data_IF_511530517091
#
_entry.id   IF_511530517091
#
_cell.length_a   1.000
_cell.length_b   1.000
_cell.length_c   1.000
_cell.angle_alpha   90.00
_cell.angle_beta   90.00
_cell.angle_gamma   90.00
#
_symmetry.space_group_name_H-M   'P 1'
#
loop_
_entity.id
_entity.type
_entity.pdbx_description
1 polymer ?
#
# COMPACT_ATOMS: atom_id res chain seq x y z
N UNK A 1 -16.60 6.17 -31.77
CA UNK A 1 -16.55 5.26 -30.65
C UNK A 1 -15.31 5.01 -30.27
N UNK A 2 -14.72 5.93 -29.41
CA UNK A 2 -13.35 4.99 -28.44
C UNK A 2 -13.10 5.83 -27.47
N UNK A 3 -13.97 5.94 -26.24
CA UNK A 3 -13.68 6.84 -24.84
C UNK A 3 -12.47 5.59 -24.40
N UNK A 4 -11.49 6.14 -23.82
CA UNK A 4 -9.98 5.74 -23.25
C UNK A 4 -10.55 4.89 -22.51
N UNK A 5 -9.63 3.84 -22.70
CA UNK A 5 -9.37 2.54 -21.46
C UNK A 5 -8.74 2.68 -20.64
N UNK A 6 -9.32 3.11 -19.34
CA UNK A 6 -9.16 2.98 -17.85
C UNK A 6 -7.83 3.67 -17.56
N UNK A 7 -7.29 4.38 -16.97
CA UNK A 7 -6.68 4.86 -16.06
C UNK A 7 -7.53 4.83 -14.96
N UNK A 8 -8.76 5.60 -15.03
CA UNK A 8 -9.65 5.28 -13.44
C UNK A 8 -9.68 3.93 -12.64
N UNK A 9 -9.33 2.73 -13.78
CA UNK A 9 -9.51 1.53 -12.84
C UNK A 9 -8.30 1.07 -11.94
N UNK A 10 -7.22 1.41 -12.59
CA UNK A 10 -5.70 1.53 -11.69
C UNK A 10 -6.05 2.12 -11.08
N UNK A 11 -6.59 3.38 -11.07
CA UNK A 11 -6.35 4.33 -10.14
C UNK A 11 -7.09 3.98 -8.88
N UNK A 12 -8.45 3.25 -9.15
CA UNK A 12 -9.55 2.85 -8.11
C UNK A 12 -8.54 1.62 -7.26
N UNK A 13 -8.35 0.90 -8.25
CA UNK A 13 -7.38 -0.47 -7.81
C UNK A 13 -6.31 -0.02 -6.26
N UNK A 14 -5.33 1.00 -6.81
CA UNK A 14 -4.82 1.82 -5.82
C UNK A 14 -4.87 2.31 -4.42
N UNK A 15 -5.83 3.33 -4.94
CA UNK A 15 -6.61 3.63 -3.85
C UNK A 15 -7.83 2.87 -2.94
N UNK A 16 -8.13 1.83 -3.21
CA UNK A 16 -8.61 1.06 -2.68
C UNK A 16 -8.12 0.51 -1.53
N UNK A 17 -6.35 -0.30 -2.12
CA UNK A 17 -5.19 -1.17 -1.12
C UNK A 17 -4.76 0.09 -0.33
N UNK A 18 -4.97 1.23 -1.17
CA UNK A 18 -4.22 2.02 0.29
C UNK A 18 -5.28 2.29 1.30
N UNK A 19 -6.44 1.94 1.30
CA UNK A 19 -7.83 2.54 2.38
C UNK A 19 -7.38 1.39 3.19
N UNK A 20 -7.34 -0.10 2.56
CA UNK A 20 -7.06 -1.78 2.80
C UNK A 20 -5.82 -1.48 4.09
N UNK A 21 -4.76 -1.27 3.88
CA UNK A 21 -3.47 -1.07 4.61
C UNK A 21 -4.34 0.26 5.58
N UNK A 22 -4.54 1.29 5.65
CA UNK A 22 -4.96 1.91 6.43
C UNK A 22 -5.98 1.55 7.51
N UNK A 23 -6.96 0.82 7.24
CA UNK A 23 -8.11 0.27 7.76
C UNK A 23 -7.50 -1.03 8.74
N UNK A 24 -6.67 -1.92 7.85
CA UNK A 24 -5.82 -2.48 8.79
C UNK A 24 -5.36 -2.00 9.73
N UNK A 25 -3.99 -1.05 9.81
CA UNK A 25 -3.07 -0.64 10.83
C UNK A 25 -3.65 0.12 11.94
N UNK A 26 -5.43 0.74 11.56
CA UNK A 26 -6.02 1.27 12.68
C UNK A 26 -6.45 0.52 13.23
N UNK A 27 -7.22 -0.73 12.91
CA UNK A 27 -8.04 -1.06 13.49
C UNK A 27 -7.74 -2.73 13.73
N UNK A 28 -6.94 -3.11 13.01
CA UNK A 28 -6.44 -4.66 13.17
C UNK A 28 -4.76 -4.65 13.91
N UNK A 29 -3.96 -4.33 13.23
CA UNK A 29 -2.84 -4.55 13.96
C UNK A 29 -2.56 -4.03 15.15
N UNK A 30 -2.28 -4.36 15.98
CA UNK A 30 -2.10 -4.68 17.51
C UNK A 30 -0.22 -4.15 17.75
N UNK A 31 0.38 -4.31 17.48
CA UNK A 31 1.66 -4.11 17.55
C UNK A 31 2.53 -3.24 16.27
N UNK A 32 3.01 -2.67 17.06
CA UNK A 32 4.61 -1.78 15.65
C UNK A 32 4.71 -2.79 14.56
N UNK A 33 5.31 -3.90 14.88
CA UNK A 33 5.78 -4.85 13.78
C UNK A 33 4.91 -5.37 12.83
N UNK A 34 3.49 -5.59 13.46
CA UNK A 34 2.18 -5.71 12.78
C UNK A 34 2.06 -4.61 11.95
N UNK A 35 2.53 -3.72 11.93
CA UNK A 35 1.87 -2.89 11.10
C UNK A 35 2.93 -2.88 9.61
N UNK A 36 2.12 -2.51 8.37
CA UNK A 36 2.38 -2.47 7.26
C UNK A 36 2.43 -0.92 6.72
N UNK A 37 3.57 -0.81 6.34
CA UNK A 37 4.02 0.61 5.82
C UNK A 37 3.44 0.70 4.22
N UNK A 38 2.94 2.19 3.52
CA UNK A 38 2.46 2.16 2.88
C UNK A 38 3.34 2.38 2.15
N UNK A 39 4.16 1.85 0.96
CA UNK A 39 5.47 1.82 -0.04
C UNK A 39 4.77 1.73 -1.04
N UNK A 40 5.76 1.31 -2.08
CA UNK A 40 5.33 1.50 -3.73
C UNK A 40 5.13 -0.27 -3.96
N UNK A 41 5.94 -1.21 -2.88
CA UNK A 41 6.06 -2.34 -2.72
C UNK A 41 4.58 -3.03 -2.57
N UNK A 42 3.97 -2.35 -1.44
CA UNK A 42 3.14 -2.78 -0.71
C UNK A 42 1.72 -2.72 -1.58
N UNK A 43 1.74 -1.32 -2.51
CA UNK A 43 0.67 -0.84 -3.01
C UNK A 43 0.84 -1.84 -4.01
N UNK A 44 1.86 -2.03 -5.08
CA UNK A 44 2.02 -3.15 -5.94
C UNK A 44 1.40 -4.74 -5.99
N UNK A 45 2.40 -4.69 -4.88
CA UNK A 45 1.45 -6.77 -4.64
C UNK A 45 -0.25 -6.41 -4.04
N UNK A 46 -0.66 -5.55 -3.57
CA UNK A 46 -2.05 -5.45 -3.00
C UNK A 46 -3.32 -4.96 -4.14
N UNK A 47 -2.21 -3.98 -5.08
CA UNK A 47 -3.20 -3.80 -6.52
C UNK A 47 -2.93 -4.35 -7.78
N UNK A 48 -1.98 -5.00 -7.53
CA UNK A 48 -1.87 -5.41 -9.17
C UNK A 48 -1.44 -4.87 -9.95
N UNK A 49 -1.29 -3.30 -9.72
CA UNK A 49 -0.83 -2.56 -11.13
C UNK A 49 0.54 -2.40 -11.13
N UNK A 50 0.98 -1.42 -12.05
CA UNK A 50 2.56 -1.32 -12.40
C UNK A 50 3.06 -0.05 -11.75
N UNK A 51 3.86 -0.66 -10.76
CA UNK A 51 5.28 0.27 -10.09
C UNK A 51 5.17 1.37 -10.74
N UNK A 52 5.19 2.06 -12.02
CA UNK A 52 5.04 3.25 -11.77
C UNK A 52 4.12 4.36 -12.12
N UNK A 53 2.49 3.64 -11.85
CA UNK A 53 1.74 4.02 -12.16
C UNK A 53 1.39 4.05 -10.21
N UNK A 54 1.62 3.01 -9.48
CA UNK A 54 1.90 3.18 -8.05
C UNK A 54 2.84 4.24 -7.63
N UNK A 55 3.58 4.93 -8.04
CA UNK A 55 4.74 6.10 -8.17
C UNK A 55 3.84 7.37 -8.54
N UNK A 56 3.79 7.19 -9.59
CA UNK A 56 2.72 8.46 -9.94
C UNK A 56 1.65 8.71 -8.93
N UNK A 57 0.51 7.72 -8.77
CA UNK A 57 -0.35 7.91 -7.51
C UNK A 57 0.47 8.05 -6.20
N UNK A 58 1.11 7.56 -5.75
CA UNK A 58 2.20 8.46 -4.21
C UNK A 58 2.58 9.88 -4.24
N UNK A 59 3.07 9.98 -5.42
CA UNK A 59 3.57 11.45 -5.93
C UNK A 59 2.39 12.36 -5.44
N UNK A 60 1.16 12.18 -6.03
CA UNK A 60 0.20 12.70 -6.78
C UNK A 60 -0.65 12.61 -5.09
N UNK A 61 -0.34 11.58 -3.97
CA UNK A 61 -0.91 11.71 -2.92
C UNK A 61 0.13 11.63 -1.60
N UNK A 62 0.83 12.22 -1.60
CA UNK A 62 2.12 12.51 -0.98
C UNK A 62 1.66 12.56 0.47
N UNK A 63 0.94 13.70 0.79
CA UNK A 63 1.14 14.12 1.75
C UNK A 63 0.18 12.75 2.99
N UNK A 64 -1.09 12.49 2.06
CA UNK A 64 -1.32 11.60 2.95
C UNK A 64 -0.59 10.40 3.54
N UNK A 65 0.31 9.59 2.65
CA UNK A 65 1.20 8.42 2.94
C UNK A 65 2.28 9.11 3.48
N UNK A 66 2.47 10.22 3.36
CA UNK A 66 3.73 10.65 4.77
C UNK A 66 2.82 10.64 6.34
N UNK A 67 1.93 11.23 6.19
CA UNK A 67 1.14 11.42 7.14
C UNK A 67 0.78 10.17 7.72
N UNK A 68 0.24 9.15 7.37
CA UNK A 68 -0.16 7.71 7.52
C UNK A 68 0.81 7.05 8.00
N UNK A 69 2.28 6.64 6.98
CA UNK A 69 3.40 6.47 7.82
C UNK A 69 3.82 7.01 9.08
N UNK A 70 3.84 8.51 9.24
CA UNK A 70 4.51 8.94 10.50
C UNK A 70 3.78 9.09 11.30
N UNK A 71 2.09 8.91 11.48
CA UNK A 71 0.98 8.17 12.46
C UNK A 71 1.84 7.06 13.40
N UNK A 72 2.69 6.17 12.78
CA UNK A 72 2.72 5.12 13.52
C UNK A 72 4.67 4.58 13.20
N UNK A 73 4.86 6.26 13.19
CA UNK A 73 6.34 6.00 12.98
C UNK A 73 7.30 4.92 12.12
N UNK A 74 6.40 4.72 10.97
CA UNK A 74 7.25 3.81 9.36
C UNK A 74 7.76 4.84 8.46
N UNK A 75 8.16 6.48 8.96
CA UNK A 75 8.52 6.93 7.91
C UNK A 75 9.97 6.33 8.10
N UNK A 76 10.80 6.50 7.26
CA UNK A 76 12.24 6.98 6.92
C UNK A 76 12.84 8.01 8.07
N UNK A 77 13.26 7.90 9.35
CA UNK A 77 13.95 9.45 10.03
C UNK A 77 15.01 9.81 9.11
N UNK A 78 15.59 9.33 8.19
CA UNK A 78 16.70 10.26 7.81
C UNK A 78 15.97 11.14 6.35
N UNK A 79 14.85 10.59 5.76
CA UNK A 79 14.33 11.07 4.64
C UNK A 79 13.32 11.03 4.91
N UNK A 80 11.93 12.05 5.71
CA UNK A 80 10.64 11.77 6.19
C UNK A 80 9.84 11.62 4.89
N UNK A 81 10.35 13.27 4.43
CA UNK A 81 9.65 13.63 3.46
C UNK A 81 9.46 12.96 1.71
N UNK A 82 10.45 11.13 1.83
CA UNK A 82 10.20 10.53 0.49
C UNK A 82 9.64 9.39 1.03
N UNK A 83 8.42 8.93 0.57
CA UNK A 83 7.55 7.62 0.85
C UNK A 83 8.24 6.61 -0.03
N UNK A 84 8.87 6.92 -1.05
CA UNK A 84 9.85 5.45 -2.25
C UNK A 84 10.80 5.38 -0.68
N UNK A 85 11.06 6.13 0.16
CA UNK A 85 12.61 5.33 0.75
C UNK A 85 11.95 4.95 2.55
N UNK A 86 10.55 4.44 2.15
CA UNK A 86 10.38 3.74 3.68
C UNK A 86 10.06 3.01 3.47
N UNK A 87 10.06 1.79 4.86
CA UNK A 87 10.22 0.34 4.71
C UNK A 87 9.72 -0.15 5.87
N UNK A 88 8.98 -1.55 5.82
CA UNK A 88 8.34 -2.09 6.56
C UNK A 88 9.55 -2.49 7.73
N UNK A 89 9.46 -2.63 9.03
CA UNK A 89 10.32 -3.20 10.28
C UNK A 89 9.83 -4.65 10.34
N UNK A 90 8.61 -4.50 10.33
CA UNK A 90 8.67 -6.57 10.55
C UNK A 90 9.10 -7.53 10.13
N UNK A 91 8.84 -8.86 9.85
CA UNK A 91 10.16 -9.79 8.85
C UNK A 91 8.53 -10.63 7.95
N UNK A 92 7.12 -10.37 9.01
CA UNK A 92 6.05 -10.95 8.04
C UNK A 92 5.43 -10.29 7.26
N UNK A 93 6.35 -9.37 6.64
CA UNK A 93 5.70 -8.48 5.79
C UNK A 93 4.32 -9.49 4.54
N UNK A 94 4.81 -10.18 4.35
CA UNK A 94 4.44 -11.12 2.94
C UNK A 94 2.36 -11.29 3.70
N UNK A 95 2.87 -11.99 5.31
CA UNK A 95 1.74 -12.67 5.97
C UNK A 95 0.42 -11.71 6.16
N UNK A 96 1.25 -10.57 6.17
CA UNK A 96 0.33 -8.85 6.55
C UNK A 96 -0.25 -8.27 5.31
N UNK A 97 0.54 -8.89 4.09
CA UNK A 97 0.10 -8.47 2.77
C UNK A 97 -1.11 -9.60 2.22
N UNK A 98 -1.31 -10.88 2.67
CA UNK A 98 -2.42 -11.88 2.46
C UNK A 98 -3.46 -11.48 3.82
N UNK A 99 -3.40 -11.14 4.64
CA UNK A 99 -4.48 -10.95 5.43
C UNK A 99 -5.52 -10.02 4.88
N UNK A 100 -4.22 -9.01 5.05
CA UNK A 100 -4.92 -7.40 4.17
C UNK A 100 -6.09 -7.99 2.76
N UNK A 101 -5.16 -8.49 2.02
CA UNK A 101 -5.99 -9.18 0.78
C UNK A 101 -7.16 -9.70 0.72
N UNK A 102 -7.20 -10.83 2.00
CA UNK A 102 -8.65 -11.92 1.97
C UNK A 102 -9.47 -11.09 2.86
N UNK A 103 -9.63 -9.84 3.87
CA UNK A 103 -9.96 -9.35 4.81
C UNK A 103 -10.70 -7.91 4.68
N UNK A 104 -9.81 -7.22 3.53
CA UNK A 104 -10.43 -6.19 2.90
C UNK A 104 -10.82 -6.02 1.52
N UNK A 105 -9.77 -6.42 0.75
CA UNK A 105 -9.84 -7.07 -1.23
C UNK A 105 -10.66 -7.94 -1.54
N UNK A 106 -11.03 -8.29 -1.15
CA UNK A 106 -11.83 -9.60 -0.79
C UNK A 106 -11.21 -10.85 -1.53
N UNK A 107 -9.75 -10.81 -1.72
CA UNK A 107 -8.83 -11.88 -2.42
C UNK A 107 -8.05 -11.70 -3.70
N UNK A 108 -8.63 -10.30 -4.16
CA UNK A 108 -8.78 -10.05 -5.97
C UNK A 108 -7.62 -9.55 -5.96
N UNK A 109 -7.04 -8.54 -5.36
CA UNK A 109 -5.57 -7.94 -5.01
C UNK A 109 -4.09 -8.26 -4.94
N UNK A 110 -3.95 -9.40 -4.31
CA UNK A 110 -2.38 -10.24 -3.88
C UNK A 110 -2.09 -11.31 -4.86
N UNK A 111 -1.65 -10.85 -5.23
CA UNK A 111 -0.34 -12.31 -6.27
C UNK A 111 0.59 -12.95 -5.55
N UNK A 112 -0.67 -13.91 -4.85
CA UNK A 112 -0.12 -14.99 -4.14
C UNK A 112 0.37 -15.86 -5.07
N UNK A 113 1.76 -15.68 -5.77
CA UNK A 113 2.76 -16.45 -6.63
C UNK A 113 4.16 -16.21 -6.43
N UNK A 114 4.40 -16.48 -5.53
CA UNK A 114 6.22 -16.90 -5.23
C UNK A 114 5.82 -18.57 -5.46
N UNK A 115 6.01 -19.38 -6.07
CA UNK A 115 6.19 -20.54 -6.62
C UNK A 115 7.77 -20.61 -6.84
#
# INVERSE_FOLDING_TARGET
MWGSKAPGASVEKIRRSYQAICLYNDAVATGDSDRLAVTNQALRELSGCNGLVVRDWIEAHKDEVISHNAKFGMENKKDPSNPASYANKGKDTDKILLLINEEFLSGEGFKSGRS
#
